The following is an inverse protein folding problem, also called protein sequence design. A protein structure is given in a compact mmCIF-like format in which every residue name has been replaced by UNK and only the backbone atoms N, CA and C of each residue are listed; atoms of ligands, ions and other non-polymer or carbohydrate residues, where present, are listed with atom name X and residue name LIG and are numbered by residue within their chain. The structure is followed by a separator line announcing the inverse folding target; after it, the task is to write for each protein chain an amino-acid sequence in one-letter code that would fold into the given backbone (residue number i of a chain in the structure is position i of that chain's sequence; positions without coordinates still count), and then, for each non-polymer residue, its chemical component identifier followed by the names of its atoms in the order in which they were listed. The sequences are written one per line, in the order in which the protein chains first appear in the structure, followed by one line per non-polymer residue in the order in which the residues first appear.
data_IF_925709196048
#
_entry.id   IF_925709196048
#
_cell.length_a   1.000
_cell.length_b   1.000
_cell.length_c   1.000
_cell.angle_alpha   90.00
_cell.angle_beta   90.00
_cell.angle_gamma   90.00
#
_symmetry.space_group_name_H-M   'P 1'
#
loop_
_entity.id
_entity.type
_entity.pdbx_description
1 polymer ?
#
# COMPACT_ATOMS: atom_id res chain seq x y z
N UNK A 1 -22.78 12.66 12.09
CA UNK A 1 -23.71 13.73 11.75
C UNK A 1 -23.94 14.68 12.64
N UNK A 2 -24.07 14.19 13.61
CA UNK A 2 -24.81 15.13 15.19
C UNK A 2 -23.48 15.43 15.51
N UNK A 3 -22.06 15.03 15.93
CA UNK A 3 -20.73 15.88 16.35
C UNK A 3 -20.23 16.87 14.90
N UNK A 4 -20.43 17.04 13.60
CA UNK A 4 -20.40 17.61 12.74
C UNK A 4 -21.58 18.89 13.16
N UNK A 5 -22.71 18.30 12.99
CA UNK A 5 -23.55 19.85 13.55
C UNK A 5 -23.37 20.21 14.87
N UNK A 6 -23.02 19.63 15.91
CA UNK A 6 -22.35 20.08 17.32
C UNK A 6 -21.16 21.35 17.19
N UNK A 7 -20.30 21.37 16.14
CA UNK A 7 -18.81 20.91 15.94
C UNK A 7 -18.15 20.41 17.15
N UNK A 8 -18.01 19.86 16.64
CA UNK A 8 -17.46 18.69 17.69
C UNK A 8 -16.66 18.09 17.44
N UNK A 9 -16.42 17.76 15.35
CA UNK A 9 -15.32 17.09 15.02
C UNK A 9 -15.81 18.27 13.73
N UNK A 10 -14.93 18.12 12.62
CA UNK A 10 -14.63 18.72 11.36
C UNK A 10 -15.01 17.67 10.07
N UNK A 11 -14.71 16.42 10.52
CA UNK A 11 -14.84 15.79 9.31
C UNK A 11 -14.60 14.30 9.67
N UNK A 12 -15.08 13.67 9.08
CA UNK A 12 -14.86 11.80 9.47
C UNK A 12 -14.55 11.18 8.57
N UNK A 13 -14.20 9.65 8.86
CA UNK A 13 -13.92 9.00 7.98
C UNK A 13 -14.02 7.39 8.23
N UNK A 14 -13.75 6.32 7.98
CA UNK A 14 -14.36 4.86 7.52
C UNK A 14 -13.33 4.29 7.06
N UNK A 15 -13.15 2.55 7.68
CA UNK A 15 -11.96 1.86 7.42
C UNK A 15 -12.48 0.48 6.76
N UNK A 16 -11.64 0.13 6.11
CA UNK A 16 -11.97 -1.46 5.63
C UNK A 16 -13.41 -1.45 5.05
N UNK A 17 -13.93 -0.68 4.14
CA UNK A 17 -15.00 -0.98 3.78
C UNK A 17 -15.41 -1.19 2.25
N UNK A 18 -16.16 -1.63 1.60
CA UNK A 18 -16.54 -2.12 0.02
C UNK A 18 -17.32 -0.77 -0.44
N UNK A 19 -17.44 -1.16 -1.65
CA UNK A 19 -18.16 -0.15 -2.16
C UNK A 19 -19.90 0.36 -1.73
N UNK A 20 -20.33 -0.67 -1.53
CA UNK A 20 -22.03 -0.15 -1.29
C UNK A 20 -21.70 0.06 0.08
N UNK A 21 -21.35 -0.44 1.26
CA UNK A 21 -21.23 0.28 2.72
C UNK A 21 -20.42 2.01 2.40
N UNK A 22 -19.26 2.28 1.61
CA UNK A 22 -19.12 3.49 1.08
C UNK A 22 -19.84 4.50 0.77
N UNK A 23 -21.06 4.51 -0.33
CA UNK A 23 -22.18 5.05 -1.19
C UNK A 23 -23.41 5.23 0.43
N UNK A 24 -23.53 3.95 0.72
CA UNK A 24 -24.66 4.32 1.83
C UNK A 24 -24.37 5.17 3.15
N UNK A 25 -22.68 5.12 3.51
CA UNK A 25 -22.47 6.37 4.26
C UNK A 25 -22.32 7.31 3.37
N UNK A 26 -21.88 7.84 2.52
CA UNK A 26 -21.90 8.85 2.03
C UNK A 26 -22.84 9.63 1.92
N UNK A 27 -24.02 8.54 1.50
CA UNK A 27 -24.66 9.45 1.32
C UNK A 27 -26.15 9.97 2.82
N UNK A 28 -25.69 9.06 3.62
CA UNK A 28 -26.10 9.90 4.94
C UNK A 28 -25.27 10.79 5.75
N UNK A 29 -23.97 11.01 5.49
CA UNK A 29 -23.39 12.12 5.71
C UNK A 29 -21.97 11.91 4.93
N UNK A 30 -21.22 13.06 4.43
CA UNK A 30 -20.20 13.03 3.28
C UNK A 30 -18.93 12.40 4.24
N UNK A 31 -18.77 10.88 3.55
CA UNK A 31 -17.41 10.73 4.18
C UNK A 31 -16.16 11.63 3.68
N UNK A 32 -15.32 12.03 4.33
CA UNK A 32 -14.03 12.67 3.85
C UNK A 32 -13.10 11.83 3.55
N UNK A 33 -12.89 10.61 4.04
CA UNK A 33 -11.84 9.66 4.08
C UNK A 33 -12.00 8.73 4.42
N UNK A 34 -11.69 7.46 3.25
CA UNK A 34 -11.68 6.01 3.65
C UNK A 34 -9.95 5.34 3.88
N UNK A 35 -10.06 5.25 5.04
CA UNK A 35 -8.42 3.94 5.37
C UNK A 35 -8.92 2.53 4.83
N UNK A 36 -7.86 2.13 3.79
CA UNK A 36 -8.30 0.83 3.11
C UNK A 36 -6.90 0.09 2.82
N UNK A 37 -6.69 -1.09 3.14
CA UNK A 37 -5.06 -1.84 2.40
C UNK A 37 -4.60 -1.89 1.43
N UNK A 38 -4.12 -0.80 0.49
CA UNK A 38 -3.55 -0.77 -0.81
C UNK A 38 -2.05 -0.98 -0.38
N UNK A 39 -1.56 -1.78 -1.63
CA UNK A 39 0.06 -2.37 -2.11
C UNK A 39 -0.07 -2.57 -3.54
N UNK A 40 0.92 -2.95 -4.11
CA UNK A 40 1.67 -3.91 -5.14
C UNK A 40 0.93 -5.43 -4.64
N UNK A 41 0.74 -5.27 -3.64
CA UNK A 41 0.57 -7.45 -3.76
C UNK A 41 -1.00 -7.22 -3.00
N UNK A 42 -1.89 -6.15 -2.69
CA UNK A 42 -3.10 -6.18 -1.85
C UNK A 42 -3.93 -4.80 -2.82
N UNK A 43 -4.59 -5.63 -4.05
CA UNK A 43 -5.29 -4.48 -5.03
C UNK A 43 -6.83 -5.33 -5.31
N UNK A 44 -7.35 -5.83 -4.36
CA UNK A 44 -8.42 -6.41 -4.16
C UNK A 44 -9.78 -5.06 -3.85
N UNK A 45 -9.08 -3.71 -3.61
CA UNK A 45 -9.57 -2.50 -3.69
C UNK A 45 -9.65 -1.42 -4.54
N UNK A 46 -9.03 -1.86 -5.05
CA UNK A 46 -8.12 -0.84 -5.80
C UNK A 46 -9.37 -0.12 -6.87
N UNK A 47 -10.54 -0.99 -7.13
CA UNK A 47 -11.72 -0.22 -7.56
C UNK A 47 -12.10 0.85 -6.76
N UNK A 48 -11.67 0.90 -5.33
CA UNK A 48 -12.67 2.00 -4.32
C UNK A 48 -11.79 3.46 -4.70
N UNK A 49 -10.69 3.41 -5.50
CA UNK A 49 -9.76 4.34 -5.74
C UNK A 49 -10.58 5.42 -7.00
N UNK A 50 -11.17 4.82 -7.48
CA UNK A 50 -11.81 5.68 -8.80
C UNK A 50 -13.57 5.91 -8.04
N UNK A 51 -13.93 5.33 -7.00
CA UNK A 51 -15.15 5.52 -6.21
C UNK A 51 -14.80 6.74 -5.70
N UNK A 52 -13.52 7.00 -4.77
CA UNK A 52 -13.49 7.88 -4.03
C UNK A 52 -12.76 9.08 -5.09
N UNK A 53 -12.31 8.90 -5.98
CA UNK A 53 -12.33 10.01 -7.03
C UNK A 53 -13.61 10.83 -7.26
N UNK A 54 -14.81 9.99 -8.13
CA UNK A 54 -15.86 10.21 -8.46
C UNK A 54 -16.64 10.80 -6.84
N UNK A 55 -16.51 10.51 -5.70
CA UNK A 55 -17.26 10.92 -4.59
C UNK A 55 -16.45 12.27 -3.59
N UNK A 56 -15.46 12.72 -4.39
CA UNK A 56 -14.08 13.36 -3.78
C UNK A 56 -14.21 13.17 -2.08
N UNK A 57 -13.56 11.77 -2.11
CA UNK A 57 -12.73 11.64 -1.00
C UNK A 57 -11.78 10.75 -0.76
N UNK A 58 -10.63 11.30 0.23
CA UNK A 58 -9.42 11.16 0.14
C UNK A 58 -9.53 9.32 0.34
N UNK A 59 -8.43 8.58 0.03
CA UNK A 59 -8.28 7.58 0.14
C UNK A 59 -6.85 7.13 0.36
N UNK A 60 -6.83 6.93 2.13
CA UNK A 60 -5.46 6.45 2.67
C UNK A 60 -5.35 5.36 2.95
N UNK A 61 -4.36 4.76 2.15
CA UNK A 61 -3.82 3.01 2.09
C UNK A 61 -2.77 2.74 2.94
N UNK A 62 -3.42 2.22 3.75
CA UNK A 62 -2.24 1.45 5.01
C UNK A 62 -1.82 -0.05 4.33
N UNK A 63 -0.59 -0.53 5.30
CA UNK A 63 -0.01 -1.39 4.39
C UNK A 63 0.22 -1.22 3.46
N UNK A 64 1.31 -0.22 2.85
CA UNK A 64 1.30 0.42 1.79
C UNK A 64 2.96 -0.71 1.11
N UNK A 65 3.73 -0.72 2.22
CA UNK A 65 4.88 -1.72 1.75
C UNK A 65 4.40 -3.25 2.03
N UNK A 66 3.37 -3.60 2.08
CA UNK A 66 3.11 -5.09 2.64
C UNK A 66 4.12 -5.82 3.90
N UNK A 67 3.55 -5.02 4.93
CA UNK A 67 4.12 -5.06 6.46
C UNK A 67 5.67 -4.93 6.29
N UNK A 68 6.06 -4.68 5.03
CA UNK A 68 8.09 -4.84 4.73
C UNK A 68 8.32 -5.48 3.50
N UNK A 69 7.40 -6.70 3.10
CA UNK A 69 7.78 -7.68 2.20
C UNK A 69 8.34 -6.57 0.98
N UNK A 70 7.77 -5.62 0.54
CA UNK A 70 8.15 -4.80 -0.11
C UNK A 70 9.37 -3.92 -0.58
N UNK A 71 10.18 -4.04 1.09
CA UNK A 71 11.50 -3.57 1.03
C UNK A 71 12.59 -3.81 0.42
N UNK A 72 12.23 -5.41 0.26
CA UNK A 72 13.51 -6.36 -0.46
C UNK A 72 14.32 -6.41 0.98
N UNK A 73 13.95 -6.80 2.49
CA UNK A 73 14.86 -6.75 3.42
C UNK A 73 14.77 -8.17 4.37
N UNK A 74 14.00 -9.10 3.34
CA UNK A 74 13.30 -10.35 3.93
C UNK A 74 13.41 -11.30 2.62
N UNK A 75 14.00 -12.28 2.73
CA UNK A 75 14.02 -13.01 1.12
C UNK A 75 14.21 -14.21 1.13
N UNK A 76 13.80 -14.66 2.90
CA UNK A 76 13.84 -16.03 3.50
C UNK A 76 13.95 -15.54 4.87
N UNK A 77 12.59 -16.79 5.87
CA UNK A 77 12.68 -17.08 7.04
C UNK A 77 13.73 -16.63 7.49
N UNK A 78 14.68 -17.09 7.70
CA UNK A 78 16.38 -16.87 7.97
C UNK A 78 16.61 -15.62 8.60
N UNK A 79 16.19 -14.57 7.69
CA UNK A 79 16.20 -13.35 7.58
C UNK A 79 15.40 -12.51 8.84
N UNK A 80 14.35 -13.05 9.34
CA UNK A 80 13.72 -12.78 10.48
C UNK A 80 14.88 -13.42 11.56
N UNK A 81 15.33 -11.99 12.71
CA UNK A 81 15.98 -12.55 13.63
C UNK A 81 14.97 -13.63 14.87
N UNK A 82 15.90 -14.23 15.62
CA UNK A 82 14.84 -15.20 16.19
C UNK A 82 14.62 -14.67 17.82
N UNK A 83 13.61 -14.11 16.87
CA UNK A 83 12.71 -12.66 18.42
C UNK A 83 11.31 -13.84 17.87
N UNK A 84 10.94 -14.28 18.92
CA UNK A 84 9.77 -14.73 18.89
C UNK A 84 8.39 -13.68 18.86
N UNK A 85 9.13 -12.70 19.03
CA UNK A 85 7.72 -11.44 19.41
C UNK A 85 7.82 -10.74 17.56
N UNK A 86 8.45 -11.11 16.96
CA UNK A 86 7.86 -10.65 15.05
C UNK A 86 6.92 -11.78 14.65
N UNK A 87 5.72 -10.78 14.70
CA UNK A 87 4.51 -11.74 13.88
C UNK A 87 4.52 -11.78 12.58
N UNK A 88 6.01 -11.10 11.88
CA UNK A 88 5.45 -11.12 10.41
C UNK A 88 5.66 -12.26 9.98
N UNK A 89 6.31 -13.30 10.75
CA UNK A 89 6.70 -14.89 10.49
C UNK A 89 5.81 -15.33 9.94
N UNK A 90 4.61 -15.28 10.57
CA UNK A 90 3.25 -15.96 10.29
C UNK A 90 2.46 -15.41 9.50
N UNK A 91 2.65 -14.29 8.54
CA UNK A 91 1.90 -13.71 8.02
C UNK A 91 2.48 -14.78 6.54
N UNK A 92 0.88 -14.72 5.49
CA UNK A 92 0.95 -15.34 4.63
C UNK A 92 2.07 -15.32 3.37
N UNK A 93 2.49 -13.64 3.01
CA UNK A 93 3.52 -13.04 2.04
C UNK A 93 5.08 -13.84 2.83
N UNK A 94 5.03 -13.98 4.00
CA UNK A 94 6.55 -14.45 4.49
C UNK A 94 6.35 -16.22 4.69
N UNK A 95 5.21 -16.57 4.25
CA UNK A 95 5.66 -18.18 4.01
C UNK A 95 6.81 -18.62 2.96
N UNK A 96 6.49 -20.11 2.82
CA UNK A 96 7.97 -20.40 1.93
C UNK A 96 7.49 -19.93 0.35
N UNK A 97 6.09 -20.14 0.16
CA UNK A 97 5.62 -20.15 -0.60
C UNK A 97 5.83 -18.24 -1.03
N UNK A 98 5.04 -17.28 -0.34
CA UNK A 98 4.23 -16.16 0.14
C UNK A 98 6.01 -15.71 -0.42
N UNK A 99 7.12 -15.87 -0.11
CA UNK A 99 8.47 -15.47 -0.38
C UNK A 99 8.47 -15.79 -1.65
N UNK A 100 9.03 -17.23 -2.41
CA UNK A 100 8.87 -16.94 -3.53
C UNK A 100 8.24 -15.82 -4.48
N UNK A 101 7.09 -15.97 -4.61
CA UNK A 101 6.35 -15.25 -5.42
C UNK A 101 6.85 -13.46 -4.83
N UNK A 102 6.90 -13.32 -4.01
CA UNK A 102 7.54 -11.78 -3.29
C UNK A 102 9.14 -11.59 -4.14
N UNK A 103 10.01 -12.44 -4.27
CA UNK A 103 11.30 -12.42 -4.03
C UNK A 103 10.75 -12.46 -5.65
N UNK A 104 10.18 -13.00 -6.54
CA UNK A 104 9.96 -13.07 -8.05
C UNK A 104 9.29 -11.45 -8.53
N UNK A 105 8.65 -10.39 -7.85
CA UNK A 105 8.40 -9.26 -7.73
C UNK A 105 9.40 -8.21 -7.62
N UNK A 106 10.08 -8.59 -6.70
CA UNK A 106 11.36 -7.49 -6.15
C UNK A 106 12.37 -7.76 -7.38
N UNK A 107 12.54 -8.64 -7.83
CA UNK A 107 13.44 -8.49 -9.04
C UNK A 107 13.27 -7.64 -9.95
N UNK A 108 12.47 -7.14 -10.32
CA UNK A 108 11.60 -6.39 -10.88
C UNK A 108 11.32 -4.80 -10.68
N UNK A 109 11.14 -4.95 -9.32
CA UNK A 109 11.50 -3.44 -8.88
C UNK A 109 12.43 -3.15 -8.19
N UNK A 110 13.34 -3.91 -7.84
CA UNK A 110 15.06 -3.65 -8.39
C UNK A 110 15.67 -3.29 -9.15
N UNK A 111 15.22 -3.62 -10.30
CA UNK A 111 15.55 -3.51 -11.63
C UNK A 111 15.48 -2.31 -12.04
N UNK A 112 14.41 -1.06 -11.61
CA UNK A 112 13.90 -0.04 -11.81
C UNK A 112 14.25 0.48 -10.49
N UNK A 113 14.38 0.23 -9.56
CA UNK A 113 15.11 0.83 -8.07
C UNK A 113 16.67 1.55 -8.76
N UNK A 114 17.44 0.67 -9.05
CA UNK A 114 18.77 0.71 -9.71
C UNK A 114 18.65 1.73 -10.84
N UNK A 115 17.71 1.78 -11.59
CA UNK A 115 17.48 2.96 -12.39
C UNK A 115 17.34 4.10 -12.08
N UNK A 116 16.95 4.14 -10.91
CA UNK A 116 16.73 5.71 -10.40
C UNK A 116 17.34 5.73 -9.00
N UNK A 117 18.38 5.13 -8.66
CA UNK A 117 19.13 5.28 -7.75
C UNK A 117 18.27 4.83 -6.64
N UNK A 118 17.03 4.54 -6.32
CA UNK A 118 16.33 4.15 -5.34
C UNK A 118 16.13 2.90 -4.44
N UNK A 119 15.60 2.55 -3.60
CA UNK A 119 15.03 1.56 -2.60
C UNK A 119 13.75 1.02 -3.29
N UNK A 120 13.77 -0.31 -2.97
CA UNK A 120 12.47 -1.05 -3.63
C UNK A 120 11.39 -0.19 -2.78
N UNK A 121 11.19 0.02 -1.47
CA UNK A 121 10.40 0.73 -0.92
C UNK A 121 9.71 1.91 -1.25
N UNK A 122 10.75 2.58 -2.14
CA UNK A 122 10.44 3.93 -2.78
C UNK A 122 9.87 3.43 -3.53
N UNK A 123 10.53 3.09 -4.77
CA UNK A 123 9.94 2.95 -6.05
C UNK A 123 8.13 2.12 -6.08
N UNK A 124 8.13 1.06 -4.81
CA UNK A 124 6.73 0.63 -4.44
C UNK A 124 5.99 1.64 -3.97
N UNK A 125 6.05 2.85 -3.61
CA UNK A 125 5.34 4.00 -3.57
C UNK A 125 5.11 4.72 -4.27
N UNK A 126 6.40 5.16 -4.71
CA UNK A 126 6.33 5.94 -6.40
C UNK A 126 5.61 5.60 -7.21
N UNK A 127 5.09 4.10 -7.33
CA UNK A 127 4.39 3.25 -8.35
C UNK A 127 2.82 3.72 -7.84
N UNK A 128 2.42 3.46 -6.96
CA UNK A 128 0.62 3.87 -6.19
C UNK A 128 0.84 5.04 -6.44
N UNK A 129 1.69 6.13 -6.05
CA UNK A 129 1.72 7.96 -6.47
C UNK A 129 1.33 7.92 -8.31
N UNK A 130 2.09 7.04 -8.60
CA UNK A 130 2.45 7.24 -10.47
C UNK A 130 0.48 6.88 -10.74
N UNK A 131 0.11 6.11 -10.20
CA UNK A 131 -1.26 5.33 -10.99
C UNK A 131 -2.02 6.24 -10.01
N UNK A 132 -2.41 6.32 -9.12
CA UNK A 132 -3.40 7.50 -8.12
C UNK A 132 -3.11 8.50 -7.68
N UNK A 133 -2.91 9.75 -7.98
CA UNK A 133 -2.38 11.03 -7.35
C UNK A 133 -2.97 10.87 -6.00
N UNK A 134 -4.06 10.92 -5.96
CA UNK A 134 -5.02 11.39 -4.88
C UNK A 134 -4.71 10.24 -3.69
N UNK A 135 -4.05 9.36 -4.07
CA UNK A 135 -4.07 8.20 -3.01
C UNK A 135 -3.12 9.12 -1.71
N UNK A 136 -3.21 8.68 -0.76
CA UNK A 136 -2.27 9.24 0.36
C UNK A 136 -1.99 7.38 0.88
N UNK A 137 -0.81 7.27 0.95
CA UNK A 137 -0.08 6.20 1.54
C UNK A 137 0.79 6.62 2.62
N UNK A 138 0.45 5.92 3.32
CA UNK A 138 1.10 5.88 5.35
C UNK A 138 1.61 4.38 5.60
N UNK A 139 3.33 4.52 5.24
CA UNK A 139 4.09 3.63 5.39
C UNK A 139 4.51 4.25 6.29
N UNK A 140 4.63 3.01 7.46
CA UNK A 140 4.74 2.59 8.91
C UNK A 140 6.32 2.59 9.14
N UNK A 141 7.26 3.72 9.91
CA UNK A 141 7.98 3.17 10.09
C UNK A 141 8.42 3.79 12.28
N UNK A 142 9.78 3.10 12.73
CA UNK A 142 10.23 3.66 13.90
C UNK A 142 11.36 3.87 13.82
N UNK A 143 11.81 3.68 12.57
CA UNK A 143 13.30 4.54 12.21
C UNK A 143 13.22 6.06 11.16
N UNK A 144 14.09 6.90 11.78
CA UNK A 144 13.90 8.15 11.09
C UNK A 144 14.31 8.05 9.93
N UNK A 145 15.43 7.54 9.33
CA UNK A 145 15.84 7.25 7.97
C UNK A 145 15.25 7.10 7.01
N UNK A 146 14.30 5.69 7.48
CA UNK A 146 13.30 4.71 7.35
C UNK A 146 12.04 6.08 6.52
N UNK A 147 11.71 6.79 7.25
CA UNK A 147 10.49 7.96 7.42
C UNK A 147 11.12 8.89 6.08
N UNK A 148 12.36 9.27 6.50
CA UNK A 148 12.61 10.40 5.57
C UNK A 148 13.10 9.83 4.21
N UNK A 149 14.00 8.43 3.72
CA UNK A 149 13.69 7.97 2.58
C UNK A 149 12.17 7.21 1.87
N UNK A 150 11.34 6.47 3.09
CA UNK A 150 9.64 6.60 2.19
C UNK A 150 9.38 8.01 1.80
N UNK A 151 9.59 9.16 2.66
CA UNK A 151 8.90 10.31 1.81
C UNK A 151 9.53 10.93 0.44
N UNK A 152 10.38 10.94 0.11
CA UNK A 152 11.42 11.08 -1.21
C UNK A 152 10.92 10.53 -2.29
N UNK A 153 10.44 9.25 -1.83
CA UNK A 153 9.13 8.53 -3.18
C UNK A 153 8.29 9.67 -3.89
N UNK A 154 8.00 10.68 -3.07
CA UNK A 154 6.96 11.39 -4.16
C UNK A 154 7.91 12.47 -4.91
N UNK A 155 9.14 12.19 -5.18
CA UNK A 155 9.98 13.20 -5.88
C UNK A 155 10.64 12.11 -6.82
N UNK A 156 10.08 10.78 -7.10
CA UNK A 156 10.56 10.00 -8.01
C UNK A 156 9.53 9.33 -9.17
N UNK A 157 9.80 10.21 -10.12
CA UNK A 157 9.48 10.59 -11.51
C UNK A 157 9.18 9.25 -12.28
N UNK A 158 8.94 8.10 -11.82
CA UNK A 158 8.96 6.73 -12.90
C UNK A 158 8.06 6.92 -14.42
N UNK A 159 9.18 6.27 -15.06
CA UNK A 159 8.70 6.65 -16.54
C UNK A 159 7.35 5.64 -17.09
N UNK A 160 6.51 5.54 -18.18
CA UNK A 160 5.74 4.51 -18.01
C UNK A 160 6.20 3.09 -18.56
N UNK A 161 7.09 2.90 -19.13
CA UNK A 161 7.61 2.13 -19.13
C UNK A 161 8.18 0.73 -18.62
N UNK A 162 8.37 1.94 -17.30
CA UNK A 162 8.60 1.08 -15.59
C UNK A 162 7.76 0.84 -14.92
N UNK A 163 6.47 1.57 -15.11
CA UNK A 163 5.14 0.82 -14.27
C UNK A 163 4.37 0.37 -15.21
N UNK A 164 4.83 0.18 -16.75
CA UNK A 164 4.00 -1.31 -17.53
C UNK A 164 4.57 -2.42 -17.23
N UNK A 165 6.44 -2.03 -17.26
CA UNK A 165 6.97 -3.42 -16.54
C UNK A 165 6.59 -4.18 -15.13
N UNK A 166 6.45 -3.55 -14.12
CA UNK A 166 5.82 -3.82 -12.97
C UNK A 166 4.72 -4.52 -13.14
N UNK A 167 3.62 -3.31 -13.46
CA UNK A 167 2.49 -3.67 -13.98
C UNK A 167 2.15 -5.26 -14.22
N UNK A 168 3.06 -5.17 -15.66
CA UNK A 168 2.88 -6.91 -16.42
C UNK A 168 3.37 -7.77 -15.20
N UNK A 169 4.14 -7.87 -14.37
CA UNK A 169 4.43 -8.59 -13.39
C UNK A 169 3.49 -9.41 -12.59
N UNK A 170 2.69 -7.95 -12.08
CA UNK A 170 1.68 -8.04 -11.34
C UNK A 170 0.24 -8.76 -11.53
N UNK A 171 0.08 -8.67 -13.06
CA UNK A 171 -1.24 -9.03 -13.65
C UNK A 171 -0.84 -10.59 -13.64
N UNK A 172 0.42 -11.53 -13.44
CA UNK A 172 1.21 -12.55 -13.81
C UNK A 172 0.97 -13.32 -12.24
N UNK A 173 0.92 -12.65 -11.16
CA UNK A 173 0.93 -12.83 -9.72
C UNK A 173 -0.14 -12.75 -9.32
N UNK A 174 -1.06 -13.73 -7.84
CA UNK A 174 -1.43 -13.60 -7.04
C UNK A 174 -0.71 -14.07 -5.40
N UNK A 175 -1.17 -12.70 -5.02
CA UNK A 175 -0.30 -12.55 -3.58
C UNK A 175 -1.54 -12.98 -2.44
N UNK A 176 -1.01 -13.62 -1.41
CA UNK A 176 -1.43 -14.00 -0.26
C UNK A 176 -0.98 -12.75 1.01
N UNK A 177 -1.44 -12.33 1.50
CA UNK A 177 -1.13 -11.04 2.25
C UNK A 177 -1.76 -11.14 3.57
N UNK A 178 -1.17 -10.99 5.03
CA UNK A 178 -1.82 -10.59 6.27
C UNK A 178 -3.14 -9.43 5.86
N UNK A 179 -4.35 -9.61 6.03
CA UNK A 179 -5.81 -9.27 6.05
C UNK A 179 -6.16 -9.53 4.67
N UNK A 180 -5.41 -10.09 3.98
CA UNK A 180 -6.17 -10.77 2.55
C UNK A 180 -7.48 -11.46 2.81
N UNK A 181 -8.45 -11.36 1.60
CA UNK A 181 -9.64 -12.27 2.21
C UNK A 181 -9.39 -13.59 0.80
#
# INVERSE_FOLDING_TARGET
KDLIQEGKIKAWGISEVNEDYLRRAHAICPVTVIQNRYSMMARWHEHLIDVCQELRITYIAFSSLANGALTGAYHSQADFKDDQQDFRRNMPQYSQTGMIKTNALLEVISQVAKKYHATNAQISLAWMLYKFPHLIPIPGSRKVDRLSSNFQAGNIQLLETDIQMIDHQLEQMEFEVFGGH
#
